data_IF_176395646189
#
_entry.id   IF_176395646189
#
_cell.length_a   1.000
_cell.length_b   1.000
_cell.length_c   1.000
_cell.angle_alpha   90.00
_cell.angle_beta   90.00
_cell.angle_gamma   90.00
#
_symmetry.space_group_name_H-M   'P 1'
#
loop_
_entity.id
_entity.type
_entity.pdbx_description
1 polymer ?
#
# COMPACT_ATOMS: atom_id res chain seq x y z
N UNK A 1 -16.49 7.78 0.58
CA UNK A 1 -15.84 7.36 -0.01
C UNK A 1 -16.35 6.32 -1.39
N UNK A 2 -16.15 6.43 -2.72
CA UNK A 2 -16.24 5.59 -3.68
C UNK A 2 -15.13 4.59 -3.63
N UNK A 3 -15.17 3.64 -4.18
CA UNK A 3 -14.49 2.10 -4.45
C UNK A 3 -12.78 2.77 -5.26
N UNK A 4 -13.44 3.41 -6.31
CA UNK A 4 -12.11 3.91 -7.46
C UNK A 4 -11.42 4.93 -6.22
N UNK A 5 -11.89 5.80 -5.65
CA UNK A 5 -11.29 6.96 -4.57
C UNK A 5 -10.46 6.35 -3.50
N UNK A 6 -11.04 4.94 -3.16
CA UNK A 6 -10.19 4.03 -1.72
C UNK A 6 -8.99 3.93 -2.68
N UNK A 7 -9.01 2.90 -3.78
CA UNK A 7 -8.18 2.12 -4.21
C UNK A 7 -6.92 3.32 -4.93
N UNK A 8 -7.28 4.57 -5.34
CA UNK A 8 -6.59 6.15 -5.31
C UNK A 8 -5.73 5.78 -4.11
N UNK A 9 -6.26 6.03 -2.93
CA UNK A 9 -5.24 6.83 -1.64
C UNK A 9 -4.57 5.38 -1.52
N UNK A 10 -4.84 4.18 -1.13
CA UNK A 10 -4.37 2.96 -1.22
C UNK A 10 -2.62 2.85 -2.19
N UNK A 11 -2.74 3.52 -3.20
CA UNK A 11 -1.73 3.68 -4.00
C UNK A 11 -1.18 4.41 -4.14
N UNK A 12 -1.43 5.70 -3.30
CA UNK A 12 -0.67 6.76 -3.28
C UNK A 12 0.06 6.41 -2.26
N UNK A 13 -0.50 5.85 -0.86
CA UNK A 13 -0.26 5.42 0.52
C UNK A 13 1.34 4.33 -0.06
N UNK A 14 1.22 3.24 -0.89
CA UNK A 14 1.59 2.06 -1.29
C UNK A 14 3.26 3.17 -1.80
N UNK A 15 3.35 3.98 -3.25
CA UNK A 15 3.89 4.57 -3.84
C UNK A 15 4.97 5.34 -2.57
N UNK A 16 4.27 6.58 -1.86
CA UNK A 16 4.86 7.11 -0.74
C UNK A 16 6.21 5.94 0.24
N UNK A 17 5.66 4.91 0.34
CA UNK A 17 6.33 3.97 1.16
C UNK A 17 7.60 3.00 -0.01
N UNK A 18 7.12 2.88 -0.55
CA UNK A 18 8.07 2.53 -2.11
C UNK A 18 9.49 3.73 -1.99
N UNK A 19 9.04 5.00 -2.08
CA UNK A 19 9.67 5.96 -2.22
C UNK A 19 10.44 6.49 -0.59
N UNK A 20 9.90 5.88 0.07
CA UNK A 20 10.85 5.95 1.29
C UNK A 20 11.75 5.08 1.57
N UNK A 21 10.85 3.64 1.26
CA UNK A 21 11.89 2.34 1.36
C UNK A 21 13.38 2.56 0.34
N UNK A 22 13.47 2.67 -0.45
CA UNK A 22 14.56 3.24 -1.48
C UNK A 22 15.52 4.32 -0.80
N UNK A 23 14.97 5.51 -0.41
CA UNK A 23 15.99 6.28 0.39
C UNK A 23 16.36 5.83 1.64
N UNK A 24 15.92 5.02 2.44
CA UNK A 24 16.09 4.38 3.46
C UNK A 24 17.30 3.51 3.70
N UNK A 25 18.03 3.63 5.09
CA UNK A 25 19.60 3.07 4.56
C UNK A 25 19.74 1.94 5.77
N UNK A 26 18.57 2.63 6.78
CA UNK A 26 18.40 1.75 8.05
C UNK A 26 17.80 0.51 8.13
N UNK A 27 18.21 -0.75 7.94
CA UNK A 27 18.07 -2.29 8.29
C UNK A 27 16.25 -2.44 8.75
N UNK A 28 16.27 -2.01 9.90
CA UNK A 28 15.41 -1.95 11.01
C UNK A 28 14.03 -0.99 10.32
N UNK A 29 14.55 0.19 9.69
CA UNK A 29 13.17 1.16 9.86
C UNK A 29 12.55 0.37 7.49
N UNK A 30 14.03 -0.11 6.79
CA UNK A 30 13.30 -0.41 5.99
C UNK A 30 12.34 -1.61 6.01
N UNK A 31 12.87 -2.97 7.24
CA UNK A 31 11.83 -3.93 7.24
C UNK A 31 10.68 -3.81 8.06
N UNK A 32 10.50 -2.34 8.55
CA UNK A 32 9.17 -1.53 8.65
C UNK A 32 8.44 -0.91 7.40
N UNK A 33 8.89 -0.27 6.59
CA UNK A 33 8.20 0.23 5.61
C UNK A 33 8.03 -1.35 4.92
N UNK A 34 9.03 -2.15 4.40
CA UNK A 34 8.12 -3.33 3.70
C UNK A 34 7.05 -4.15 4.38
N UNK A 35 6.69 -4.23 5.84
CA UNK A 35 6.11 -4.33 6.43
C UNK A 35 4.58 -3.58 5.66
N UNK A 36 4.66 -2.33 6.22
CA UNK A 36 3.97 -1.43 5.29
C UNK A 36 3.44 -1.59 4.35
N UNK A 37 3.94 -1.64 3.36
CA UNK A 37 4.18 -1.99 1.86
C UNK A 37 3.29 -2.98 1.76
N UNK A 38 3.60 -4.29 2.34
CA UNK A 38 2.65 -5.91 2.55
C UNK A 38 1.13 -5.09 2.75
N UNK A 39 1.07 -4.63 3.81
CA UNK A 39 0.14 -3.99 4.16
C UNK A 39 -1.16 -3.17 3.33
N UNK A 40 -0.62 -2.45 2.68
CA UNK A 40 -1.03 -1.70 1.68
C UNK A 40 -1.60 -2.65 0.17
N UNK A 41 -0.49 -3.32 0.03
CA UNK A 41 -0.67 -4.33 -1.20
C UNK A 41 -2.44 -5.74 -0.96
N UNK A 42 -2.06 -6.33 0.53
CA UNK A 42 -3.03 -6.55 1.08
C UNK A 42 -4.51 -5.92 0.96
N UNK A 43 -4.42 -4.75 1.47
CA UNK A 43 -6.03 -3.89 1.32
C UNK A 43 -6.06 -3.62 -0.10
N UNK A 44 -5.20 -3.31 -1.09
CA UNK A 44 -5.63 -3.06 -2.70
C UNK A 44 -6.07 -4.67 -3.00
N UNK A 45 -5.61 -5.84 -2.64
CA UNK A 45 -6.29 -7.33 -2.66
C UNK A 45 -7.79 -7.13 -2.47
N UNK A 46 -7.66 -6.42 -1.40
CA UNK A 46 -8.98 -6.64 -0.77
C UNK A 46 -10.25 -5.95 -1.16
N UNK A 47 -9.74 -4.11 -1.95
CA UNK A 47 -10.40 -3.76 -2.52
C UNK A 47 -10.58 -4.04 -3.95
N UNK A 48 -9.86 -4.37 -4.55
CA UNK A 48 -10.29 -5.40 -5.86
C UNK A 48 -10.99 -6.38 -5.50
N UNK A 49 -11.31 -7.11 -4.79
CA UNK A 49 -12.41 -8.52 -4.80
C UNK A 49 -14.09 -7.70 -4.27
N UNK A 50 -13.48 -6.71 -3.61
CA UNK A 50 -14.99 -6.17 -2.75
C UNK A 50 -15.65 -5.58 -4.27
N UNK A 51 -14.68 -5.08 -5.28
CA UNK A 51 -15.19 -4.37 -6.20
C UNK A 51 -15.29 -5.64 -7.13
N UNK A 52 -15.00 -6.73 -7.47
CA UNK A 52 -15.05 -7.87 -8.39
C UNK A 52 -16.39 -8.72 -8.20
N UNK A 53 -16.50 -8.39 -6.71
CA UNK A 53 -18.30 -9.39 -6.08
C UNK A 53 -19.25 -8.48 -6.71
N UNK A 54 -19.94 -9.44 -7.01
CA UNK A 54 -21.56 -9.04 -7.88
C UNK A 54 -22.49 -9.96 -7.39
#
# INVERSE_FOLDING_TARGET
MTFLEQRDQILQNLRDLLTQLSEETDETRRAQLEAKCREQLDLLELNDKVGDTR
#
